data_IF_219499274642
#
_entry.id   IF_219499274642
#
_cell.length_a   1.000
_cell.length_b   1.000
_cell.length_c   1.000
_cell.angle_alpha   90.00
_cell.angle_beta   90.00
_cell.angle_gamma   90.00
#
_symmetry.space_group_name_H-M   'P 1'
#
loop_
_entity.id
_entity.type
_entity.pdbx_description
1 polymer ?
#
# COMPACT_ATOMS: atom_id res chain seq x y z
N UNK A 1 -10.65 -24.98 13.85
CA UNK A 1 -10.04 -24.20 12.78
C UNK A 1 -10.07 -23.02 12.76
N UNK A 2 -9.49 -21.73 12.79
CA UNK A 2 -9.76 -20.59 12.75
C UNK A 2 -10.28 -20.32 11.39
N UNK A 3 -11.24 -19.41 10.84
CA UNK A 3 -11.67 -18.22 9.58
C UNK A 3 -11.44 -17.29 9.42
N UNK A 4 -11.17 -16.77 8.98
CA UNK A 4 -10.50 -14.88 9.06
C UNK A 4 -12.13 -14.49 9.01
N UNK A 5 -12.00 -13.10 9.56
CA UNK A 5 -13.25 -12.38 9.99
C UNK A 5 -12.90 -11.33 8.90
N UNK A 6 -12.04 -11.12 8.86
CA UNK A 6 -11.59 -9.53 7.78
C UNK A 6 -10.40 -9.64 6.75
N UNK A 7 -10.63 -9.23 5.81
CA UNK A 7 -9.38 -8.80 4.60
C UNK A 7 -8.55 -7.21 4.97
N UNK A 8 -7.61 -7.09 5.16
CA UNK A 8 -7.11 -5.28 5.34
C UNK A 8 -6.39 -5.12 4.48
N UNK A 9 -6.26 -4.16 3.51
CA UNK A 9 -5.43 -3.97 2.58
C UNK A 9 -4.64 -2.98 2.71
N UNK A 10 -3.20 -3.24 2.22
CA UNK A 10 -2.53 -1.87 1.86
C UNK A 10 -3.03 -1.21 0.84
N UNK A 11 -3.15 0.28 0.31
CA UNK A 11 -3.63 0.76 -0.70
C UNK A 11 -2.57 1.03 -2.16
N UNK A 12 -1.39 1.47 -1.89
CA UNK A 12 -0.35 1.85 -3.10
C UNK A 12 0.50 0.08 -3.42
N UNK A 13 -0.14 -0.48 -4.37
CA UNK A 13 0.74 -1.31 -5.24
C UNK A 13 -0.01 -2.44 -4.80
N UNK A 14 -1.07 -2.23 -4.43
CA UNK A 14 -1.84 -3.73 -3.65
C UNK A 14 -3.41 -3.20 -4.37
N UNK A 15 -3.72 -2.00 -3.65
CA UNK A 15 -5.60 -1.80 -4.29
C UNK A 15 -5.28 -1.40 -5.83
N UNK A 16 -4.32 -0.56 -6.16
CA UNK A 16 -3.89 0.66 -7.32
C UNK A 16 -3.11 0.17 -7.80
N UNK A 17 -2.68 -0.51 -8.80
CA UNK A 17 -0.94 0.24 -9.53
C UNK A 17 -0.51 1.43 -9.43
N UNK A 18 -0.02 1.94 -8.04
CA UNK A 18 0.54 3.34 -8.68
C UNK A 18 1.62 3.61 -8.51
N UNK A 19 2.37 2.83 -9.13
CA UNK A 19 4.01 2.71 -9.55
C UNK A 19 4.31 3.35 -10.51
N UNK A 20 3.25 3.03 -11.90
CA UNK A 20 3.68 4.27 -13.26
C UNK A 20 2.92 5.58 -12.82
N UNK A 21 1.95 5.62 -11.80
CA UNK A 21 1.98 7.14 -11.54
C UNK A 21 2.48 7.90 -10.95
N UNK A 22 3.16 7.31 -9.93
CA UNK A 22 4.56 8.39 -9.08
C UNK A 22 5.53 8.38 -9.96
N UNK A 23 6.14 7.42 -11.00
CA UNK A 23 7.47 7.60 -11.88
C UNK A 23 6.67 8.97 -12.63
N UNK A 24 5.12 8.78 -12.77
CA UNK A 24 4.81 10.13 -14.05
C UNK A 24 5.14 11.24 -13.23
N UNK A 25 4.98 11.10 -12.18
CA UNK A 25 4.47 12.67 -11.29
C UNK A 25 5.95 12.67 -10.35
N UNK A 26 6.85 12.05 -10.36
CA UNK A 26 7.87 12.41 -9.90
C UNK A 26 9.26 13.01 -11.18
N UNK A 27 8.61 12.54 -12.49
CA UNK A 27 9.17 12.95 -13.83
C UNK A 27 8.70 14.30 -14.28
N UNK A 28 7.43 14.65 -14.02
CA UNK A 28 7.13 16.01 -13.94
C UNK A 28 7.75 17.09 -13.22
N UNK A 29 7.54 16.37 -11.85
CA UNK A 29 8.13 17.30 -10.98
C UNK A 29 9.70 17.28 -11.10
N UNK A 30 10.71 16.43 -11.39
CA UNK A 30 11.36 16.92 -11.93
C UNK A 30 12.19 17.64 -12.92
N UNK A 31 11.42 17.71 -13.99
CA UNK A 31 11.36 18.40 -15.26
C UNK A 31 10.83 19.87 -14.61
N UNK A 32 9.68 20.18 -13.38
CA UNK A 32 9.28 21.39 -13.19
C UNK A 32 10.30 22.06 -12.03
N UNK A 33 11.88 21.18 -11.58
CA UNK A 33 12.32 21.79 -10.78
C UNK A 33 14.03 21.80 -11.86
N UNK A 34 14.34 21.62 -13.14
CA UNK A 34 14.91 21.53 -14.06
C UNK A 34 16.38 20.75 -13.99
N UNK A 35 15.77 19.36 -13.67
CA UNK A 35 16.71 18.33 -12.96
C UNK A 35 16.59 17.25 -14.08
N UNK A 36 17.78 16.95 -14.27
CA UNK A 36 17.75 15.47 -15.27
C UNK A 36 18.00 14.40 -14.38
N UNK A 37 17.36 13.84 -14.08
CA UNK A 37 17.39 12.44 -13.23
C UNK A 37 16.98 10.92 -14.09
N UNK A 38 18.70 10.39 -13.80
CA UNK A 38 18.66 9.33 -14.91
C UNK A 38 18.04 8.07 -13.93
N UNK A 39 17.36 7.62 -15.12
CA UNK A 39 17.18 6.14 -14.70
C UNK A 39 17.53 5.18 -13.50
N UNK A 40 18.83 5.15 -13.38
CA UNK A 40 19.55 4.36 -12.41
C UNK A 40 19.54 5.06 -10.85
N UNK A 41 19.24 6.71 -11.11
CA UNK A 41 18.85 7.15 -10.08
C UNK A 41 18.13 7.04 -9.87
N UNK A 42 16.93 7.16 -10.54
CA UNK A 42 15.56 7.16 -9.97
C UNK A 42 14.93 6.32 -9.03
N UNK A 43 15.87 4.92 -9.86
CA UNK A 43 15.87 3.59 -9.28
C UNK A 43 15.93 3.52 -7.65
N UNK A 44 17.57 4.40 -7.33
CA UNK A 44 17.97 3.96 -5.72
C UNK A 44 16.98 4.95 -5.05
N UNK A 45 15.81 5.29 -5.73
CA UNK A 45 14.92 6.26 -4.15
C UNK A 45 13.68 4.93 -3.98
N UNK A 46 13.64 4.24 -5.21
CA UNK A 46 12.01 3.21 -4.76
C UNK A 46 12.32 2.96 -3.41
N UNK A 47 11.28 2.74 -2.76
CA UNK A 47 11.07 2.04 -0.79
C UNK A 47 11.75 3.10 -0.43
N UNK A 48 12.42 4.45 -1.14
CA UNK A 48 13.59 5.19 -0.11
C UNK A 48 12.10 6.30 0.69
N UNK A 49 12.74 7.11 1.94
CA UNK A 49 11.95 8.14 2.40
C UNK A 49 12.08 9.05 1.24
N UNK A 50 11.00 9.87 1.48
CA UNK A 50 11.36 11.52 0.77
C UNK A 50 12.09 12.25 0.97
N UNK A 51 12.47 12.48 2.57
CA UNK A 51 13.65 12.77 3.23
C UNK A 51 15.08 12.53 2.68
N UNK A 52 14.68 11.40 2.47
CA UNK A 52 15.96 10.83 1.83
C UNK A 52 16.37 11.20 0.61
N UNK A 53 15.02 11.18 -0.95
CA UNK A 53 15.42 11.28 -2.05
C UNK A 53 15.70 12.66 -2.26
N UNK A 54 15.08 13.70 -1.52
CA UNK A 54 14.91 15.29 -1.57
C UNK A 54 16.90 15.83 -1.00
N UNK A 55 17.28 14.94 0.07
CA UNK A 55 18.35 15.35 0.55
C UNK A 55 19.39 15.13 -0.69
N UNK A 56 19.58 14.09 -1.05
CA UNK A 56 20.26 13.64 -2.35
C UNK A 56 20.10 14.39 -3.60
N UNK A 57 18.97 14.45 -3.96
CA UNK A 57 18.63 15.53 -5.61
C UNK A 57 19.00 16.73 -5.01
N UNK A 58 18.79 17.01 -3.72
CA UNK A 58 19.41 18.66 -3.24
C UNK A 58 20.81 18.80 -3.25
N UNK A 59 21.78 17.89 -2.66
CA UNK A 59 23.13 17.89 -2.85
C UNK A 59 23.49 17.83 -4.37
N UNK A 60 22.94 16.70 -5.20
CA UNK A 60 22.93 16.35 -6.31
C UNK A 60 23.48 17.68 -7.36
N UNK A 61 22.15 18.00 -7.51
CA UNK A 61 21.67 19.12 -8.66
C UNK A 61 21.69 20.59 -8.06
N UNK A 62 21.78 20.65 -6.81
CA UNK A 62 22.46 22.14 -5.96
C UNK A 62 21.18 22.73 -5.91
N UNK A 63 20.14 22.48 -6.13
CA UNK A 63 18.54 22.96 -5.46
C UNK A 63 19.30 24.46 -4.59
N UNK A 64 18.38 25.41 -4.60
CA UNK A 64 18.54 26.26 -3.61
C UNK A 64 17.18 26.08 -2.55
N UNK A 65 16.23 25.22 -2.96
CA UNK A 65 15.15 25.18 -1.85
C UNK A 65 15.26 24.35 -0.81
N UNK A 66 14.87 24.12 0.20
CA UNK A 66 15.47 23.19 1.51
C UNK A 66 14.31 21.97 1.28
N UNK A 67 14.67 21.03 2.07
CA UNK A 67 14.36 19.63 1.87
C UNK A 67 12.78 19.83 2.11
N UNK A 68 12.31 20.76 3.62
CA UNK A 68 11.05 20.42 3.27
C UNK A 68 10.23 21.10 2.55
N UNK A 69 10.58 22.59 2.02
CA UNK A 69 10.13 23.01 0.57
C UNK A 69 10.01 21.84 -0.41
N UNK A 70 10.81 21.01 -0.86
CA UNK A 70 10.95 20.21 -1.40
C UNK A 70 10.11 19.49 -1.09
N UNK A 71 9.87 18.60 -0.20
CA UNK A 71 8.66 18.01 0.06
C UNK A 71 7.30 18.85 0.13
N UNK A 72 6.93 19.60 0.67
CA UNK A 72 5.48 20.23 0.58
C UNK A 72 5.38 20.48 -1.04
N UNK A 73 6.03 20.88 -1.93
CA UNK A 73 6.00 20.83 -2.99
C UNK A 73 5.77 19.69 -3.87
N UNK A 74 6.40 18.47 -3.44
CA UNK A 74 5.73 17.31 -4.00
C UNK A 74 4.60 16.58 -3.63
N UNK A 75 4.14 17.49 -2.16
CA UNK A 75 3.12 16.88 -1.50
C UNK A 75 1.84 17.76 -2.60
N UNK A 76 2.02 19.16 -2.59
CA UNK A 76 1.01 19.50 -3.14
C UNK A 76 0.88 19.03 -4.80
N UNK A 77 1.88 18.79 -5.15
CA UNK A 77 1.84 18.82 -7.12
C UNK A 77 1.53 16.92 -7.35
N UNK A 78 1.58 16.38 -6.25
CA UNK A 78 1.09 14.79 -6.16
C UNK A 78 -0.58 15.01 -5.94
N UNK A 79 -1.16 15.88 -5.00
CA UNK A 79 -2.58 16.11 -4.57
C UNK A 79 -3.18 16.25 -6.12
N UNK A 80 -2.52 17.36 -6.48
CA UNK A 80 -2.83 18.13 -8.34
C UNK A 80 -3.10 17.63 -9.05
N UNK A 81 -1.96 16.37 -9.40
CA UNK A 81 -2.41 15.00 -10.38
C UNK A 81 -3.07 14.58 -9.92
N UNK A 82 -3.55 13.71 -8.97
CA UNK A 82 -4.50 12.91 -8.38
C UNK A 82 -6.07 13.59 -8.56
N UNK A 83 -5.83 14.69 -8.01
CA UNK A 83 -7.48 15.76 -8.46
C UNK A 83 -7.95 15.88 -9.98
N UNK A 84 -6.56 15.66 -11.17
CA UNK A 84 -6.57 15.84 -12.68
C UNK A 84 -7.07 14.25 -13.16
N UNK A 85 -6.57 13.53 -12.86
CA UNK A 85 -7.20 12.30 -13.52
C UNK A 85 -9.06 11.76 -13.46
N UNK A 86 -9.17 11.43 -14.49
CA UNK A 86 -10.50 11.09 -14.35
C UNK A 86 -11.01 9.43 -13.70
N UNK A 87 -10.23 8.66 -13.93
CA UNK A 87 -9.97 7.39 -12.70
C UNK A 87 -9.20 6.69 -13.18
N UNK A 88 -8.73 5.80 -11.98
CA UNK A 88 -7.58 4.86 -11.75
C UNK A 88 -8.01 3.35 -11.61
N UNK A 89 -7.51 2.71 -12.67
CA UNK A 89 -7.42 1.67 -12.66
C UNK A 89 -7.10 0.81 -11.38
N UNK A 90 -7.95 -0.52 -10.71
CA UNK A 90 -8.13 -1.24 -9.44
C UNK A 90 -6.91 -2.42 -10.24
N UNK A 91 -5.80 -2.88 -9.62
CA UNK A 91 -5.20 -4.05 -9.69
C UNK A 91 -6.68 -5.49 -10.25
N UNK A 92 -5.48 -6.07 -11.71
CA UNK A 92 -6.09 -7.05 -12.02
C UNK A 92 -6.35 -8.09 -10.90
N UNK A 93 -7.92 -8.69 -11.25
CA UNK A 93 -8.52 -9.47 -10.37
C UNK A 93 -9.29 -8.97 -8.90
N UNK A 94 -8.82 -7.35 -8.56
CA UNK A 94 -8.92 -7.21 -7.11
C UNK A 94 -10.66 -7.33 -6.95
N UNK A 95 -11.49 -6.36 -8.38
CA UNK A 95 -12.98 -6.04 -7.98
C UNK A 95 -13.35 -7.54 -7.72
N UNK A 96 -13.05 -8.87 -8.37
CA UNK A 96 -13.20 -10.15 -8.29
C UNK A 96 -13.13 -10.25 -6.81
N UNK A 97 -12.32 -9.88 -6.48
CA UNK A 97 -11.73 -11.02 -4.80
C UNK A 97 -12.95 -10.12 -3.94
N UNK A 98 -12.95 -8.62 -3.93
CA UNK A 98 -13.66 -7.56 -3.09
C UNK A 98 -15.36 -7.81 -3.25
N UNK A 99 -15.69 -8.97 -4.33
CA UNK A 99 -17.28 -8.83 -4.45
C UNK A 99 -17.24 -10.36 -3.69
N UNK A 100 -16.35 -11.17 -3.55
CA UNK A 100 -16.53 -12.50 -3.12
C UNK A 100 -16.28 -12.38 -1.40
N UNK A 101 -15.24 -11.33 -1.02
CA UNK A 101 -15.18 -11.35 0.51
C UNK A 101 -16.35 -10.49 0.98
N UNK A 102 -16.81 -9.66 0.21
CA UNK A 102 -18.43 -8.90 0.97
C UNK A 102 -19.56 -10.05 0.87
N UNK A 103 -19.42 -10.84 -0.35
CA UNK A 103 -20.73 -11.33 -0.73
C UNK A 103 -20.38 -12.43 0.77
N UNK A 104 -19.68 -13.25 0.92
CA UNK A 104 -18.92 -13.87 1.94
C UNK A 104 -19.37 -13.61 3.50
N UNK A 105 -19.40 -11.96 3.76
CA UNK A 105 -20.16 -10.99 4.84
C UNK A 105 -18.97 -11.00 5.78
N UNK A 106 -17.89 -11.28 5.24
CA UNK A 106 -16.53 -10.77 5.89
C UNK A 106 -15.90 -9.03 5.81
N UNK A 107 -15.52 -8.21 7.13
CA UNK A 107 -15.01 -7.20 6.93
C UNK A 107 -13.76 -7.28 5.99
N UNK A 108 -13.82 -5.65 5.48
CA UNK A 108 -12.92 -5.19 4.76
C UNK A 108 -12.28 -3.92 5.18
N UNK A 109 -10.73 -3.76 5.07
CA UNK A 109 -10.56 -2.25 5.67
C UNK A 109 -9.45 -1.91 4.40
N UNK A 110 -9.27 -0.53 4.75
CA UNK A 110 -7.87 -0.03 4.00
C UNK A 110 -6.42 0.39 5.49
N UNK A 111 -5.62 0.06 4.89
CA UNK A 111 -4.44 0.56 5.89
C UNK A 111 -3.23 1.01 5.14
N UNK A 112 -3.43 2.64 4.55
CA UNK A 112 -2.46 3.18 4.18
C UNK A 112 -1.54 4.07 5.09
N UNK A 113 -0.07 4.32 3.98
CA UNK A 113 0.51 5.60 4.28
C UNK A 113 0.05 7.07 4.11
N UNK A 114 -0.96 6.74 3.03
CA UNK A 114 -1.43 8.32 2.19
C UNK A 114 -2.04 8.83 3.18
N UNK A 115 -2.14 10.37 3.09
CA UNK A 115 -3.05 11.14 3.70
C UNK A 115 -4.20 10.66 3.33
N UNK A 116 -5.59 10.64 4.33
CA UNK A 116 -6.74 10.70 4.72
C UNK A 116 -7.39 10.93 2.97
N UNK A 117 -7.02 12.05 2.77
CA UNK A 117 -7.44 13.28 1.93
C UNK A 117 -7.03 12.45 0.32
N UNK A 118 -6.05 12.02 0.14
CA UNK A 118 -5.71 11.12 -0.84
C UNK A 118 -6.12 9.64 -1.19
N UNK A 119 -6.38 9.08 0.33
CA UNK A 119 -6.74 7.73 -0.03
C UNK A 119 -8.04 7.73 -0.35
N UNK A 120 -8.87 8.28 0.15
CA UNK A 120 -10.40 8.89 -0.22
C UNK A 120 -10.50 9.29 -2.12
N UNK A 121 -9.70 10.24 -2.25
CA UNK A 121 -9.68 10.68 -3.15
C UNK A 121 -9.31 9.81 -4.10
N UNK A 122 -8.35 8.44 -4.16
CA UNK A 122 -7.98 7.25 -4.96
C UNK A 122 -9.07 6.39 -4.93
N UNK A 123 -9.15 5.93 -3.52
CA UNK A 123 -10.23 4.95 -3.50
C UNK A 123 -11.64 4.92 -4.26
N UNK A 124 -12.18 6.67 -4.14
CA UNK A 124 -13.62 6.98 -5.21
C UNK A 124 -13.38 6.67 -6.63
N UNK A 125 -11.69 7.39 -7.14
CA UNK A 125 -11.43 7.48 -8.48
C UNK A 125 -11.27 6.09 -9.34
N UNK A 126 -11.02 5.00 -8.16
CA UNK A 126 -10.91 3.51 -8.53
C UNK A 126 -12.28 2.57 -8.27
N UNK A 127 -13.28 3.65 -7.85
CA UNK A 127 -15.01 3.22 -7.70
C UNK A 127 -14.82 2.16 -6.99
N UNK A 128 -14.30 1.89 -5.97
CA UNK A 128 -13.88 0.80 -4.84
C UNK A 128 -14.25 1.14 -3.06
N UNK A 129 -14.24 2.64 -2.77
CA UNK A 129 -14.34 2.81 -1.66
C UNK A 129 -15.25 2.70 -0.91
N UNK A 130 -16.87 2.05 -1.85
CA UNK A 130 -17.78 1.73 -1.09
C UNK A 130 -17.57 -0.23 -0.27
N UNK A 131 -16.36 -0.68 -1.01
CA UNK A 131 -16.43 -2.07 -0.86
C UNK A 131 -16.15 -2.31 0.70
N UNK A 132 -15.19 -0.96 1.42
CA UNK A 132 -14.22 -0.97 2.51
C UNK A 132 -15.66 -0.24 4.01
N UNK A 133 -15.49 -1.29 5.15
CA UNK A 133 -16.15 -0.75 6.32
C UNK A 133 -15.45 0.35 7.15
N UNK A 134 -13.88 0.18 7.04
CA UNK A 134 -13.16 1.08 7.23
C UNK A 134 -11.59 1.54 6.90
N UNK A 135 -11.49 2.97 6.54
CA UNK A 135 -10.04 3.78 5.75
C UNK A 135 -9.68 3.84 7.23
N UNK A 136 -7.96 3.47 7.32
CA UNK A 136 -7.02 3.92 8.37
C UNK A 136 -5.66 4.45 7.39
N UNK A 137 -5.09 5.71 8.29
CA UNK A 137 -4.17 5.86 7.88
C UNK A 137 -3.37 6.34 8.89
N UNK A 138 -1.94 5.90 8.51
CA UNK A 138 -0.66 6.30 9.47
C UNK A 138 -0.21 7.00 10.14
N UNK A 139 -1.25 8.44 9.53
CA UNK A 139 -1.10 9.77 10.47
C UNK A 139 -2.29 9.84 11.56
N UNK A 140 -3.28 8.61 11.21
CA UNK A 140 -4.47 8.39 12.32
C UNK A 140 -3.17 7.33 13.47
N UNK A 141 -2.99 6.75 13.09
CA UNK A 141 -2.35 5.44 13.94
C UNK A 141 -1.25 5.85 14.86
N UNK A 142 -0.55 7.26 14.13
CA UNK A 142 0.12 7.21 14.99
C UNK A 142 2.05 7.50 14.78
N UNK A 143 2.37 5.93 13.88
CA UNK A 143 3.23 5.72 13.32
C UNK A 143 2.92 5.16 12.72
N UNK A 144 4.34 5.14 11.30
CA UNK A 144 4.33 4.74 10.03
C UNK A 144 5.06 2.97 9.97
N UNK A 145 4.71 2.53 9.32
CA UNK A 145 5.16 0.97 8.99
C UNK A 145 6.75 1.14 8.69
N UNK A 146 7.49 0.40 9.29
CA UNK A 146 7.02 -0.78 9.83
C UNK A 146 6.57 -1.23 11.36
N UNK A 147 6.20 0.05 11.95
CA UNK A 147 5.02 -0.26 12.87
C UNK A 147 3.87 -0.74 12.68
N UNK A 148 3.38 -1.35 13.27
CA UNK A 148 1.98 -2.57 13.52
C UNK A 148 0.56 -1.45 13.77
N UNK A 149 0.58 -0.23 14.09
CA UNK A 149 -0.02 0.47 14.66
C UNK A 149 -1.07 0.76 13.46
N UNK A 150 -0.94 0.39 12.34
CA UNK A 150 -2.04 1.02 11.31
C UNK A 150 -2.93 -0.17 11.35
N UNK A 151 -2.38 -1.23 10.71
CA UNK A 151 -3.05 -2.57 11.16
C UNK A 151 -3.79 -2.88 12.32
N UNK A 152 -3.29 -2.70 13.39
CA UNK A 152 -3.98 -2.98 14.64
C UNK A 152 -5.49 -2.04 14.83
N UNK A 153 -5.49 -0.59 14.49
CA UNK A 153 -6.42 0.26 14.42
C UNK A 153 -6.76 -0.21 13.08
N UNK A 154 -6.95 -0.63 12.10
CA UNK A 154 -8.15 -1.31 11.42
C UNK A 154 -8.32 -2.10 11.71
N UNK A 155 -8.27 -3.23 12.13
CA UNK A 155 -9.11 -4.47 12.93
C UNK A 155 -9.75 -3.64 13.91
N UNK A 156 -9.60 -2.70 14.79
CA UNK A 156 -9.83 -2.42 15.52
C UNK A 156 -11.33 -1.61 15.51
N UNK A 157 -10.86 -0.89 14.34
CA UNK A 157 -12.71 -0.22 13.75
C UNK A 157 -13.05 -1.11 12.90
N UNK A 158 -12.89 -2.63 12.21
CA UNK A 158 -13.75 -2.95 12.08
C UNK A 158 -14.39 -3.93 13.19
N UNK A 159 -13.72 -4.03 14.00
CA UNK A 159 -13.93 -4.88 15.38
C UNK A 159 -13.74 -6.09 15.55
N UNK A 160 -12.82 -6.72 14.48
CA UNK A 160 -12.37 -7.82 14.17
C UNK A 160 -11.10 -8.04 15.49
N UNK A 161 -10.34 -9.34 15.75
CA UNK A 161 -9.44 -9.29 16.24
C UNK A 161 -7.89 -9.47 15.35
N UNK A 162 -6.62 -9.10 15.47
CA UNK A 162 -5.60 -9.19 14.84
C UNK A 162 -5.40 -10.46 14.25
N UNK A 163 -5.86 -11.80 14.83
CA UNK A 163 -5.58 -12.71 14.59
C UNK A 163 -6.18 -13.33 13.72
N UNK A 164 -7.86 -13.13 13.13
CA UNK A 164 -8.44 -13.13 12.40
C UNK A 164 -8.42 -12.47 11.14
N UNK A 165 -7.50 -11.71 11.02
CA UNK A 165 -7.30 -10.45 9.99
C UNK A 165 -6.39 -11.27 9.25
N UNK A 166 -6.63 -11.21 7.87
CA UNK A 166 -5.64 -11.48 6.54
C UNK A 166 -5.24 -9.68 6.26
N UNK A 167 -3.85 -9.32 5.71
CA UNK A 167 -3.36 -8.42 5.10
C UNK A 167 -3.20 -9.19 3.89
N UNK A 168 -3.37 -7.84 2.84
CA UNK A 168 -2.69 -7.73 1.25
C UNK A 168 -1.31 -6.76 1.33
N UNK A 169 -0.14 -6.85 0.94
CA UNK A 169 1.21 -6.12 0.96
C UNK A 169 1.15 -6.12 -0.19
N UNK A 170 2.68 -5.23 -0.57
CA UNK A 170 3.52 -5.49 -1.45
C UNK A 170 4.93 -4.83 -1.08
N UNK A 171 5.16 -4.40 0.08
CA UNK A 171 6.67 -3.69 0.41
C UNK A 171 6.68 -4.34 1.84
N UNK A 172 8.41 -4.61 1.73
CA UNK A 172 8.84 -4.99 3.47
C UNK A 172 8.83 -4.76 4.46
N UNK A 173 8.33 -2.88 4.83
CA UNK A 173 7.84 -2.31 5.78
C UNK A 173 6.37 -2.48 6.35
N UNK A 174 5.51 -3.44 4.71
CA UNK A 174 4.27 -2.98 5.19
C UNK A 174 4.03 -4.49 5.86
N UNK A 175 4.83 -5.57 5.06
CA UNK A 175 5.16 -7.46 5.39
C UNK A 175 5.42 -7.24 7.52
N UNK A 176 6.61 -6.54 7.47
CA UNK A 176 7.03 -6.30 9.15
C UNK A 176 5.92 -6.05 9.73
N UNK A 177 5.10 -4.77 9.47
CA UNK A 177 3.75 -4.07 10.20
C UNK A 177 2.98 -5.25 10.07
N UNK A 178 2.24 -5.97 9.31
CA UNK A 178 1.42 -6.96 9.50
C UNK A 178 2.03 -8.17 10.38
N UNK A 179 3.16 -8.92 10.05
CA UNK A 179 3.38 -9.70 11.04
C UNK A 179 3.65 -9.44 12.24
N UNK A 180 3.92 -7.81 12.93
CA UNK A 180 4.14 -7.84 13.87
C UNK A 180 3.14 -7.32 14.71
N UNK A 181 1.84 -7.34 13.59
CA UNK A 181 0.44 -7.06 14.18
C UNK A 181 -0.33 -8.66 14.93
N UNK A 182 0.21 -9.90 14.13
CA UNK A 182 -0.02 -10.88 14.36
C UNK A 182 -0.85 -11.59 13.75
N UNK A 183 -1.04 -10.83 12.46
CA UNK A 183 -1.69 -11.22 11.50
C UNK A 183 -1.17 -12.33 10.52
N UNK A 184 -2.26 -12.68 9.15
CA UNK A 184 -1.60 -13.07 7.86
C UNK A 184 -1.76 -12.81 7.21
N UNK A 185 -0.49 -12.52 6.36
CA UNK A 185 0.15 -11.69 5.27
C UNK A 185 0.47 -12.22 3.82
N UNK A 186 -0.88 -11.97 2.74
CA UNK A 186 -0.22 -12.32 2.18
C UNK A 186 0.25 -11.25 1.23
N UNK A 187 1.38 -11.17 0.84
CA UNK A 187 2.07 -10.60 -0.58
C UNK A 187 2.12 -10.69 -1.90
N UNK A 188 1.39 -9.42 -2.56
CA UNK A 188 1.22 -9.12 -4.08
C UNK A 188 2.78 -9.16 -4.63
N UNK A 189 3.52 -8.99 -5.35
CA UNK A 189 4.73 -8.63 -5.92
C UNK A 189 4.95 -9.40 -7.29
N UNK A 190 5.19 -8.78 -8.22
CA UNK A 190 5.73 -9.14 -9.43
C UNK A 190 7.60 -9.19 -9.52
N UNK A 191 8.24 -8.57 -8.58
CA UNK A 191 9.64 -7.80 -8.62
C UNK A 191 10.26 -9.03 -8.12
N UNK A 192 11.19 -10.15 -8.98
CA UNK A 192 12.28 -10.82 -8.01
C UNK A 192 13.12 -10.24 -7.03
N UNK A 193 13.91 -9.34 -7.41
CA UNK A 193 14.29 -8.61 -5.80
C UNK A 193 13.59 -7.94 -4.60
N UNK A 194 12.39 -7.52 -4.65
CA UNK A 194 11.67 -7.18 -3.97
C UNK A 194 11.54 -8.41 -3.31
N UNK A 195 10.95 -9.56 -4.37
CA UNK A 195 10.31 -10.68 -3.42
C UNK A 195 11.38 -11.29 -2.61
N UNK A 196 12.78 -11.30 -2.83
CA UNK A 196 14.21 -12.31 -2.05
C UNK A 196 13.79 -11.09 -0.32
N UNK A 197 13.02 -9.90 -0.52
CA UNK A 197 13.29 -9.25 1.21
C UNK A 197 11.88 -9.43 1.85
N UNK A 198 10.95 -9.98 1.03
CA UNK A 198 9.97 -10.87 1.32
C UNK A 198 9.27 -11.95 1.82
N UNK A 199 10.67 -12.52 2.21
CA UNK A 199 10.53 -14.54 2.57
C UNK A 199 9.59 -14.60 3.85
N UNK A 200 9.38 -13.32 5.13
CA UNK A 200 8.26 -13.81 6.17
C UNK A 200 6.82 -13.58 5.65
N UNK A 201 6.83 -13.33 4.23
CA UNK A 201 5.16 -13.51 3.72
C UNK A 201 4.84 -15.23 4.01
N UNK A 202 3.50 -14.95 4.88
CA UNK A 202 2.56 -16.26 4.77
C UNK A 202 2.18 -16.90 3.57
N UNK A 203 1.90 -16.17 2.30
CA UNK A 203 1.48 -16.26 1.02
C UNK A 203 2.11 -15.43 -0.09
N UNK A 204 2.69 -15.50 -0.79
CA UNK A 204 3.15 -14.82 -2.06
C UNK A 204 2.26 -15.04 -3.14
N UNK A 205 1.44 -13.85 -4.10
CA UNK A 205 0.80 -13.76 -5.43
C UNK A 205 1.26 -12.57 -6.08
N UNK A 206 1.41 -12.92 -7.76
CA UNK A 206 1.45 -11.96 -8.63
C UNK A 206 0.61 -11.06 -9.23
N UNK A 207 -0.43 -11.54 -9.08
CA UNK A 207 -2.01 -10.91 -9.06
C UNK A 207 -3.25 -11.31 -8.48
N UNK A 208 -4.07 -10.80 -8.34
CA UNK A 208 -5.51 -10.95 -7.45
C UNK A 208 -5.64 -12.04 -8.42
N UNK A 209 -5.73 -12.05 -9.81
CA UNK A 209 -6.18 -13.05 -10.40
C UNK A 209 -5.74 -14.47 -10.13
N UNK A 210 -4.84 -14.87 -9.31
CA UNK A 210 -4.39 -16.41 -8.84
C UNK A 210 -4.74 -16.78 -7.69
N UNK A 211 -5.81 -15.87 -6.97
CA UNK A 211 -6.24 -16.25 -5.63
C UNK A 211 -7.86 -16.08 -5.45
N UNK A 212 -8.46 -16.97 -5.13
CA UNK A 212 -10.05 -16.92 -4.45
C UNK A 212 -10.33 -16.62 -3.07
N UNK A 213 -11.12 -16.22 -3.00
CA UNK A 213 -11.34 -16.21 -1.03
C UNK A 213 -11.53 -17.47 -0.77
N UNK A 214 -11.96 -18.87 -1.50
CA UNK A 214 -11.93 -20.01 -0.79
C UNK A 214 -10.55 -20.80 -0.41
N UNK A 215 -9.65 -20.19 -1.75
CA UNK A 215 -8.42 -20.52 -1.60
C UNK A 215 -7.87 -19.72 -0.35
N UNK A 216 -8.14 -18.63 -0.31
CA UNK A 216 -7.40 -17.75 0.92
C UNK A 216 -7.77 -17.83 2.28
N UNK A 217 -9.06 -18.67 2.08
CA UNK A 217 -9.53 -19.25 3.70
C UNK A 217 -8.81 -20.52 3.75
N UNK A 218 -8.59 -21.37 3.19
CA UNK A 218 -7.98 -22.51 2.97
C UNK A 218 -6.54 -22.43 3.62
N UNK A 219 -5.55 -21.64 3.44
CA UNK A 219 -4.59 -20.91 3.21
C UNK A 219 -4.43 -20.89 4.38
N UNK A 220 -5.28 -20.07 5.21
CA UNK A 220 -5.11 -19.11 6.57
C UNK A 220 -5.43 -20.08 7.14
N UNK A 221 -5.96 -21.07 7.19
CA UNK A 221 -6.72 -22.41 8.04
C UNK A 221 -5.37 -23.04 8.20
N UNK A 222 -4.72 -23.67 7.23
CA UNK A 222 -3.79 -24.10 7.28
C UNK A 222 -2.46 -23.64 8.32
N UNK A 223 -1.99 -22.32 8.07
CA UNK A 223 -0.94 -21.58 8.59
C UNK A 223 -1.61 -21.75 10.36
N UNK A 224 -2.88 -21.80 10.81
CA UNK A 224 -3.39 -21.96 12.02
C UNK A 224 -2.58 -23.22 12.88
N UNK A 225 -2.21 -24.26 12.00
CA UNK A 225 -1.57 -25.77 12.44
C UNK A 225 -0.39 -25.98 12.39
N UNK A 226 0.49 -24.74 12.26
CA UNK A 226 1.55 -24.71 11.92
C UNK A 226 2.80 -24.26 13.33
N UNK A 227 1.88 -23.13 13.74
CA UNK A 227 2.16 -22.38 14.89
C UNK A 227 1.31 -23.01 16.53
#
# INVERSE_FOLDING_TARGET
MRIPEAVIFDMDGVLIDSEPIHIGIEKQLFDKLGIDVSATVHRSYMGASNEFMYSDLRSRFKLSESVSELIESDELFRSDYFHRLDTIPANDGLISLLGQIKTAGLKLAVATSSSPEIANLLLNKCGIASFFDAIVTTSEAGKSKPSPDVYLLAAQRIGVLPEDCIVFEDSPNGLSAAKSAGMFCVVIQSDNEIIKELSGADYLIQSFTEITLTRLTDLFAINQIVD
#
